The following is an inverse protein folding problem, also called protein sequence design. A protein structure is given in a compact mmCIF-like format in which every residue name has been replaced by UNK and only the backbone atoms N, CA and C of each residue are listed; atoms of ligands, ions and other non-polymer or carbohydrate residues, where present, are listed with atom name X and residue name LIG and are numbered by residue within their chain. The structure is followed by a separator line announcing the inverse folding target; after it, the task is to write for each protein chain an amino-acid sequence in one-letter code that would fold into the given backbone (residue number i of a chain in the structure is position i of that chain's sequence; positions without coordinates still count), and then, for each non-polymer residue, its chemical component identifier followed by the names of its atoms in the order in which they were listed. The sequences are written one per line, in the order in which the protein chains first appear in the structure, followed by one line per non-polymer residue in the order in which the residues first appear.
data_IF_972063079520
#
_entry.id   IF_972063079520
#
_cell.length_a   1.000
_cell.length_b   1.000
_cell.length_c   1.000
_cell.angle_alpha   90.00
_cell.angle_beta   90.00
_cell.angle_gamma   90.00
#
_symmetry.space_group_name_H-M   'P 1'
#
loop_
_entity.id
_entity.type
_entity.pdbx_description
1 polymer ?
#
# COMPACT_ATOMS: atom_id res chain seq x y z
N UNK A 1 -6.95 -34.28 -5.51
CA UNK A 1 -7.10 -33.03 -4.36
C UNK A 1 -6.21 -31.76 -5.04
N UNK A 2 -5.24 -31.64 -4.94
CA UNK A 2 -4.45 -30.24 -5.43
C UNK A 2 -4.37 -30.32 -7.08
N UNK A 3 -5.05 -31.13 -8.30
CA UNK A 3 -5.24 -30.49 -9.43
C UNK A 3 -6.16 -29.90 -9.62
N UNK A 4 -7.52 -30.13 -9.07
CA UNK A 4 -8.78 -29.97 -9.40
C UNK A 4 -8.83 -28.02 -8.77
N UNK A 5 -8.00 -27.94 -7.72
CA UNK A 5 -7.80 -26.52 -7.18
C UNK A 5 -7.09 -25.39 -8.23
N UNK A 6 -6.04 -26.20 -9.04
CA UNK A 6 -5.70 -25.67 -9.77
C UNK A 6 -6.34 -24.85 -11.13
N UNK A 7 -7.22 -25.25 -11.35
CA UNK A 7 -8.37 -25.12 -12.07
C UNK A 7 -9.26 -23.87 -11.28
N UNK A 8 -9.43 -23.42 -10.23
CA UNK A 8 -10.56 -22.58 -9.38
C UNK A 8 -9.65 -21.55 -9.25
N UNK A 9 -8.15 -21.23 -9.32
CA UNK A 9 -7.28 -20.38 -8.99
C UNK A 9 -7.16 -19.37 -10.22
N UNK A 10 -7.41 -20.17 -11.46
CA UNK A 10 -7.61 -19.39 -12.30
C UNK A 10 -8.64 -18.75 -12.72
N UNK A 11 -8.51 -17.27 -13.71
CA UNK A 11 -9.67 -16.61 -14.30
C UNK A 11 -9.73 -16.48 -15.66
N UNK A 12 -11.14 -15.95 -16.54
CA UNK A 12 -11.06 -15.32 -17.86
C UNK A 12 -9.96 -16.45 -18.85
N UNK A 13 -9.17 -15.84 -19.28
CA UNK A 13 -8.33 -16.39 -20.68
C UNK A 13 -7.34 -17.46 -20.49
N UNK A 14 -6.65 -17.46 -18.99
CA UNK A 14 -6.02 -18.44 -18.38
C UNK A 14 -6.75 -19.83 -17.79
N UNK A 15 -7.92 -19.66 -17.55
CA UNK A 15 -8.83 -20.79 -17.05
C UNK A 15 -9.36 -21.23 -18.41
N UNK A 16 -9.93 -20.52 -19.47
CA UNK A 16 -9.83 -20.73 -20.89
C UNK A 16 -9.05 -22.01 -21.76
N UNK A 17 -7.32 -21.66 -21.84
CA UNK A 17 -6.32 -22.24 -21.47
C UNK A 17 -5.96 -23.36 -20.92
N UNK A 18 -6.41 -23.56 -19.84
CA UNK A 18 -6.28 -24.90 -18.82
C UNK A 18 -7.11 -25.81 -19.33
N UNK A 19 -8.10 -25.25 -19.98
CA UNK A 19 -9.78 -26.37 -20.12
C UNK A 19 -9.28 -26.91 -21.59
N UNK A 20 -8.44 -26.24 -22.67
CA UNK A 20 -7.79 -26.43 -23.78
C UNK A 20 -6.90 -27.04 -24.12
N UNK A 21 -5.34 -26.31 -23.03
CA UNK A 21 -4.16 -27.40 -23.34
C UNK A 21 -3.93 -28.22 -22.09
N UNK A 22 -4.60 -28.06 -20.74
CA UNK A 22 -3.97 -28.75 -19.72
C UNK A 22 -4.83 -29.80 -19.46
N UNK A 23 -6.05 -29.66 -19.55
CA UNK A 23 -6.85 -30.81 -18.99
C UNK A 23 -6.50 -32.06 -19.52
N UNK A 24 -7.39 -33.09 -18.74
CA UNK A 24 -7.08 -34.51 -19.56
C UNK A 24 -5.58 -35.20 -19.80
N UNK A 25 -4.90 -34.41 -19.45
CA UNK A 25 -3.04 -34.56 -19.89
C UNK A 25 -2.73 -34.88 -18.24
N UNK A 26 -1.71 -36.45 -18.26
CA UNK A 26 -1.16 -36.63 -17.40
C UNK A 26 -0.21 -35.48 -16.74
N UNK A 27 -0.09 -34.38 -16.70
CA UNK A 27 0.92 -33.31 -16.29
C UNK A 27 0.81 -33.40 -14.58
N UNK A 28 2.09 -32.71 -13.94
CA UNK A 28 1.95 -32.56 -12.51
C UNK A 28 1.48 -31.14 -12.82
N UNK A 29 1.14 -30.67 -11.57
CA UNK A 29 1.20 -28.89 -11.49
C UNK A 29 1.82 -27.90 -11.41
N UNK A 30 3.15 -28.73 -11.46
CA UNK A 30 4.45 -27.61 -11.86
C UNK A 30 4.69 -27.91 -13.60
N UNK A 31 4.20 -28.93 -14.02
CA UNK A 31 4.10 -28.53 -16.20
C UNK A 31 2.94 -27.85 -16.41
N UNK A 32 1.82 -27.84 -15.21
CA UNK A 32 0.89 -27.13 -15.46
C UNK A 32 0.77 -25.49 -15.51
N UNK A 33 1.32 -25.13 -14.30
CA UNK A 33 1.75 -24.03 -13.87
C UNK A 33 3.25 -23.00 -15.24
N UNK A 34 4.10 -24.34 -15.24
CA UNK A 34 5.13 -23.62 -16.80
C UNK A 34 4.45 -23.81 -17.77
N UNK A 35 3.76 -24.34 -18.02
CA UNK A 35 2.70 -24.40 -19.57
C UNK A 35 2.11 -23.02 -19.60
N UNK A 36 1.35 -22.37 -18.37
CA UNK A 36 0.11 -22.00 -17.95
C UNK A 36 1.27 -19.95 -18.62
N UNK A 37 2.71 -20.21 -17.62
CA UNK A 37 3.43 -19.05 -17.21
C UNK A 37 3.99 -19.16 -19.11
N UNK A 38 4.42 -20.04 -19.84
CA UNK A 38 4.81 -20.33 -21.21
C UNK A 38 3.53 -19.36 -22.40
N UNK A 39 2.81 -19.50 -21.67
CA UNK A 39 1.39 -18.73 -22.63
C UNK A 39 1.35 -17.51 -22.67
N UNK A 40 1.60 -16.94 -21.07
CA UNK A 40 0.86 -15.35 -20.79
C UNK A 40 2.43 -15.26 -20.22
N UNK A 41 3.39 -15.44 -20.49
CA UNK A 41 4.84 -14.63 -19.24
C UNK A 41 5.92 -14.46 -20.72
N UNK A 42 5.36 -15.16 -21.73
CA UNK A 42 6.19 -14.74 -23.36
C UNK A 42 7.44 -13.80 -23.29
N UNK A 43 8.42 -13.89 -24.10
CA UNK A 43 9.23 -12.77 -24.22
C UNK A 43 9.26 -11.50 -24.35
N UNK A 44 7.89 -11.09 -25.03
CA UNK A 44 7.51 -9.88 -25.08
C UNK A 44 6.79 -9.02 -23.80
N UNK A 45 6.62 -10.32 -23.25
CA UNK A 45 5.81 -9.59 -21.91
C UNK A 45 6.90 -9.33 -20.83
N UNK A 46 8.31 -10.08 -21.18
CA UNK A 46 9.44 -9.84 -20.37
C UNK A 46 10.03 -8.62 -20.15
N UNK A 47 9.94 -8.52 -21.66
CA UNK A 47 10.49 -7.49 -22.56
C UNK A 47 10.05 -5.29 -22.45
N UNK A 48 8.61 -6.08 -22.60
CA UNK A 48 7.86 -4.78 -21.55
C UNK A 48 8.02 -4.44 -20.32
N UNK A 49 7.81 -5.37 -19.39
CA UNK A 49 8.34 -5.31 -18.16
C UNK A 49 9.71 -4.79 -17.49
N UNK A 50 11.09 -5.28 -18.36
CA UNK A 50 11.60 -4.65 -18.31
C UNK A 50 12.40 -3.37 -18.49
N UNK A 51 11.25 -2.83 -19.74
CA UNK A 51 11.12 -1.22 -20.30
C UNK A 51 10.45 -0.33 -19.23
N UNK A 52 9.19 -0.73 -18.70
CA UNK A 52 8.58 -0.58 -17.30
C UNK A 52 9.63 -0.52 -15.97
N UNK A 53 10.19 -1.30 -15.88
CA UNK A 53 11.35 -1.44 -14.80
C UNK A 53 11.94 -0.25 -15.22
N UNK A 54 13.00 -0.12 -16.19
CA UNK A 54 14.03 1.36 -16.23
C UNK A 54 13.38 2.37 -16.40
N UNK A 55 11.99 2.10 -16.51
CA UNK A 55 11.88 3.70 -17.01
C UNK A 55 10.54 4.26 -15.84
N UNK A 56 10.28 3.84 -14.80
CA UNK A 56 10.23 4.21 -13.82
C UNK A 56 10.58 5.19 -13.20
N UNK A 57 10.35 6.29 -13.06
CA UNK A 57 10.80 7.28 -12.44
C UNK A 57 9.50 8.27 -11.40
N UNK A 58 10.15 8.67 -10.41
CA UNK A 58 9.17 9.16 -9.10
C UNK A 58 9.00 10.46 -9.51
N UNK A 59 9.58 11.54 -10.15
CA UNK A 59 9.55 12.67 -10.88
C UNK A 59 8.42 12.26 -11.64
N UNK A 60 8.46 11.09 -12.71
CA UNK A 60 7.19 11.29 -13.50
C UNK A 60 5.51 10.67 -13.00
N UNK A 61 5.70 9.77 -12.19
CA UNK A 61 4.39 9.53 -11.29
C UNK A 61 4.05 10.71 -9.82
N UNK A 62 5.30 12.13 -9.79
CA UNK A 62 4.70 12.99 -8.64
C UNK A 62 4.02 13.85 -10.07
N UNK A 63 4.41 13.84 -11.20
CA UNK A 63 3.64 14.76 -12.51
C UNK A 63 2.18 14.19 -13.09
N UNK A 64 2.16 13.45 -12.83
CA UNK A 64 1.00 12.22 -13.17
C UNK A 64 -0.16 12.40 -12.43
N UNK A 65 0.37 12.49 -10.60
CA UNK A 65 -0.75 12.34 -10.24
C UNK A 65 -0.65 12.91 -8.98
N UNK A 66 -0.40 14.56 -9.16
CA UNK A 66 -0.40 15.73 -8.49
C UNK A 66 -1.15 16.27 -7.63
N UNK A 67 -2.61 15.70 -7.28
CA UNK A 67 -3.12 15.56 -6.68
C UNK A 67 -3.31 14.80 -5.18
N UNK A 68 -1.73 13.78 -5.21
CA UNK A 68 -1.90 12.81 -4.73
C UNK A 68 -0.77 12.96 -3.49
N UNK A 69 -0.42 12.93 -2.12
CA UNK A 69 0.51 13.17 -1.21
C UNK A 69 1.74 12.58 -1.27
N UNK A 70 2.95 13.36 -1.74
CA UNK A 70 3.80 12.89 -2.54
C UNK A 70 4.83 11.29 -1.58
N UNK A 71 4.19 11.14 -0.71
CA UNK A 71 4.75 10.36 0.19
C UNK A 71 3.86 8.64 -0.55
N UNK A 72 2.78 8.86 -0.39
CA UNK A 72 1.67 7.91 -0.42
C UNK A 72 2.25 7.52 -2.63
N UNK A 73 2.79 8.48 -3.62
CA UNK A 73 2.69 8.28 -5.09
C UNK A 73 4.60 7.43 -4.22
N UNK A 74 5.18 7.98 -3.68
CA UNK A 74 6.22 7.11 -3.52
C UNK A 74 5.81 5.59 -3.02
N UNK A 75 5.11 5.30 -2.22
CA UNK A 75 4.95 3.88 -1.91
C UNK A 75 4.12 2.98 -2.93
N UNK A 76 3.19 3.43 -3.56
CA UNK A 76 2.82 3.33 -4.93
C UNK A 76 3.38 2.90 -5.94
N UNK A 77 4.61 2.89 -6.07
CA UNK A 77 5.86 3.36 -6.75
C UNK A 77 6.65 2.19 -6.72
N UNK A 78 6.93 1.66 -5.50
CA UNK A 78 8.07 1.03 -4.51
C UNK A 78 7.27 -0.15 -4.82
N UNK A 79 5.90 -0.54 -4.68
CA UNK A 79 4.84 -1.39 -4.55
C UNK A 79 5.01 -1.81 -6.39
N UNK A 80 4.76 -0.99 -6.77
CA UNK A 80 4.51 -1.53 -8.35
C UNK A 80 6.08 -2.41 -8.98
N UNK A 81 6.43 -1.54 -7.91
CA UNK A 81 8.55 -1.96 -8.95
C UNK A 81 8.41 -3.40 -8.24
N UNK A 82 7.83 -3.76 -7.11
CA UNK A 82 8.11 -5.24 -6.53
C UNK A 82 7.45 -6.32 -7.31
N UNK A 83 6.38 -5.73 -7.91
CA UNK A 83 5.03 -6.18 -8.33
C UNK A 83 5.85 -6.50 -10.27
N UNK A 84 6.61 -5.53 -10.71
CA UNK A 84 7.35 -5.97 -12.01
C UNK A 84 8.70 -6.94 -11.66
N UNK A 85 9.39 -6.84 -10.45
CA UNK A 85 10.64 -7.53 -9.99
C UNK A 85 10.21 -9.07 -10.13
N UNK A 86 8.53 -9.56 -9.71
CA UNK A 86 8.47 -10.76 -9.73
C UNK A 86 7.95 -11.20 -11.06
N UNK A 87 8.31 -10.56 -12.18
CA UNK A 87 7.92 -11.13 -13.50
C UNK A 87 9.31 -11.38 -14.55
N UNK A 88 10.50 -10.24 -13.88
CA UNK A 88 11.42 -10.56 -14.56
C UNK A 88 12.11 -11.94 -14.22
N UNK A 89 13.78 -11.53 -15.09
CA UNK A 89 14.51 -12.93 -15.24
C UNK A 89 15.04 -12.65 -13.61
N UNK A 90 15.70 -14.44 -12.99
CA UNK A 90 16.11 -14.52 -11.99
C UNK A 90 16.87 -13.44 -11.38
N UNK A 91 17.93 -12.84 -12.70
CA UNK A 91 19.20 -11.84 -12.00
C UNK A 91 18.47 -10.84 -11.59
N UNK A 92 17.08 -9.87 -11.64
CA UNK A 92 16.91 -8.86 -11.20
C UNK A 92 15.68 -9.60 -10.00
N UNK A 93 15.72 -10.29 -9.62
CA UNK A 93 14.87 -10.68 -8.74
C UNK A 93 15.74 -10.74 -7.13
N UNK A 94 16.68 -10.33 -7.13
CA UNK A 94 17.39 -10.00 -5.62
C UNK A 94 16.47 -8.63 -5.30
N UNK A 95 16.66 -8.39 -4.01
CA UNK A 95 16.55 -7.15 -2.95
C UNK A 95 17.90 -6.55 -3.20
N UNK A 96 19.25 -6.25 -3.25
CA UNK A 96 19.72 -5.59 -4.11
C UNK A 96 19.54 -4.54 -5.45
N UNK A 97 18.97 -5.66 -6.31
CA UNK A 97 18.44 -5.61 -7.69
C UNK A 97 17.24 -4.32 -7.70
N UNK A 98 16.20 -4.58 -6.59
CA UNK A 98 15.24 -3.49 -6.59
C UNK A 98 15.82 -2.44 -5.92
N UNK A 99 16.82 -2.77 -4.59
CA UNK A 99 16.90 -1.15 -4.08
C UNK A 99 17.65 -0.29 -4.69
N UNK A 100 18.22 -1.07 -6.14
CA UNK A 100 19.20 -0.02 -7.20
C UNK A 100 18.16 0.50 -7.96
N UNK A 101 17.19 -0.04 -8.31
CA UNK A 101 16.03 0.21 -9.12
C UNK A 101 15.73 1.34 -8.54
N UNK A 102 15.37 1.71 -7.20
CA UNK A 102 14.39 2.26 -6.41
C UNK A 102 15.61 3.42 -6.18
N UNK A 103 16.62 3.51 -6.11
CA UNK A 103 17.55 4.53 -6.41
C UNK A 103 17.46 5.65 -6.93
N UNK A 104 18.08 4.80 -8.57
CA UNK A 104 17.72 5.23 -9.93
C UNK A 104 16.65 5.68 -10.00
N UNK A 105 15.09 5.43 -9.81
CA UNK A 105 13.86 5.69 -10.24
C UNK A 105 13.88 6.91 -9.04
N UNK A 106 14.04 7.18 -7.72
CA UNK A 106 14.29 8.57 -6.94
C UNK A 106 15.46 9.30 -7.45
N UNK A 107 16.33 9.01 -8.26
CA UNK A 107 17.86 10.02 -8.39
C UNK A 107 17.24 11.63 -9.42
N UNK A 108 16.14 11.28 -9.75
CA UNK A 108 15.90 12.43 -10.55
C UNK A 108 14.70 13.29 -9.82
N UNK A 109 14.72 13.46 -8.45
CA UNK A 109 14.03 13.85 -7.43
C UNK A 109 15.17 14.55 -6.36
N UNK A 110 15.51 16.34 -6.09
CA UNK A 110 16.32 16.64 -5.84
C UNK A 110 15.98 15.91 -4.01
N UNK A 111 14.81 16.64 -3.60
CA UNK A 111 14.20 15.73 -2.08
C UNK A 111 14.91 14.46 -1.80
N UNK A 112 14.97 13.19 -2.31
CA UNK A 112 15.51 12.42 -2.73
C UNK A 112 17.24 12.38 -2.22
N UNK A 113 17.95 13.18 -2.70
CA UNK A 113 19.11 12.93 -2.97
C UNK A 113 20.17 12.47 -1.27
N UNK A 114 19.43 13.26 -0.74
CA UNK A 114 19.66 12.81 0.88
C UNK A 114 19.94 11.47 1.67
N UNK A 115 18.76 10.76 1.38
CA UNK A 115 18.51 9.45 1.60
C UNK A 115 19.04 8.62 0.81
N UNK A 116 19.45 8.94 -0.37
CA UNK A 116 20.07 7.72 -1.05
C UNK A 116 21.29 7.78 -0.79
N UNK A 117 22.29 8.14 -0.16
CA UNK A 117 23.95 8.52 0.37
C UNK A 117 23.53 7.63 1.18
N UNK A 118 22.48 7.74 2.24
CA UNK A 118 22.72 6.99 3.79
C UNK A 118 22.63 4.74 2.84
N UNK A 119 23.79 4.31 3.41
CA UNK A 119 23.68 2.85 3.39
C UNK A 119 22.57 2.44 4.28
N UNK A 120 21.65 1.88 3.23
CA UNK A 120 20.78 0.80 3.48
C UNK A 120 21.23 -0.54 3.55
N UNK A 121 20.82 -1.43 4.44
CA UNK A 121 21.00 -2.71 4.57
C UNK A 121 19.52 -3.31 4.03
N UNK A 122 18.64 -3.07 4.62
CA UNK A 122 17.03 -3.46 3.84
C UNK A 122 16.18 -2.48 3.34
N UNK A 123 15.51 -3.18 2.19
CA UNK A 123 14.59 -2.26 1.69
C UNK A 123 13.34 -1.37 2.77
N UNK A 124 13.07 -1.69 4.02
CA UNK A 124 12.01 -0.90 4.54
C UNK A 124 12.78 0.47 4.91
N UNK A 125 14.46 0.08 5.23
CA UNK A 125 15.09 1.25 5.86
C UNK A 125 15.30 2.76 4.66
N UNK A 126 15.46 1.92 3.57
CA UNK A 126 15.43 2.61 2.55
C UNK A 126 14.25 3.18 2.21
N UNK A 127 12.94 2.82 2.23
CA UNK A 127 11.79 3.43 2.02
C UNK A 127 11.23 4.14 3.11
N UNK A 128 11.66 4.06 4.50
CA UNK A 128 11.11 5.12 5.44
C UNK A 128 12.55 6.77 5.56
N UNK A 129 13.79 6.03 5.04
CA UNK A 129 14.27 7.21 4.97
C UNK A 129 14.24 8.54 4.02
N UNK A 130 13.74 7.84 2.66
CA UNK A 130 12.94 8.41 1.25
C UNK A 130 11.71 9.09 1.62
N UNK A 131 11.01 8.85 2.75
CA UNK A 131 9.87 8.84 3.03
C UNK A 131 10.21 10.33 4.24
N UNK A 132 10.63 9.82 5.24
CA UNK A 132 11.20 11.14 5.76
C UNK A 132 11.99 12.32 5.03
N UNK A 133 12.45 12.24 3.78
CA UNK A 133 13.33 12.93 3.23
C UNK A 133 11.84 14.16 2.21
N UNK A 134 11.20 12.98 1.61
CA UNK A 134 10.26 13.58 1.06
C UNK A 134 9.39 14.25 1.86
N UNK A 135 8.63 14.15 3.11
CA UNK A 135 8.01 15.05 3.99
C UNK A 135 8.53 16.15 4.50
N UNK A 136 10.45 16.47 4.37
CA UNK A 136 10.72 17.65 4.98
C UNK A 136 10.81 18.62 4.18
N UNK A 137 10.91 18.62 2.88
CA UNK A 137 10.85 18.98 1.53
C UNK A 137 9.39 19.06 1.06
N UNK A 138 8.13 18.76 1.55
CA UNK A 138 6.67 19.13 1.77
C UNK A 138 6.74 20.36 2.74
N UNK A 139 7.40 20.19 3.67
CA UNK A 139 7.60 21.28 5.39
C UNK A 139 8.04 22.57 4.56
N UNK A 140 9.15 22.41 4.04
CA UNK A 140 9.95 23.66 3.57
C UNK A 140 9.27 24.40 2.16
N UNK A 141 8.66 23.39 1.44
CA UNK A 141 7.91 24.37 0.36
C UNK A 141 6.48 24.93 1.16
N UNK A 142 5.55 24.86 2.43
CA UNK A 142 4.83 25.34 2.85
C UNK A 142 5.58 26.65 3.93
N UNK A 143 6.68 26.58 3.92
CA UNK A 143 7.12 27.45 5.10
C UNK A 143 7.60 29.03 3.96
N UNK A 144 7.82 28.19 2.97
CA UNK A 144 7.97 29.20 1.54
C UNK A 144 6.97 30.28 1.48
N UNK A 145 5.26 28.98 1.54
CA UNK A 145 4.31 29.98 0.90
C UNK A 145 3.70 30.49 1.91
N UNK A 146 4.11 30.29 3.47
CA UNK A 146 3.84 31.10 4.62
C UNK A 146 4.58 32.69 4.57
N UNK A 147 5.71 32.29 4.42
CA UNK A 147 6.33 33.54 4.01
C UNK A 147 6.19 34.63 3.08
N UNK A 148 5.59 34.10 2.20
CA UNK A 148 5.09 34.87 1.47
C UNK A 148 3.59 35.96 1.50
N UNK A 149 2.95 35.13 2.41
CA UNK A 149 1.93 35.77 2.97
C UNK A 149 1.90 36.85 3.95
N UNK A 150 2.69 36.22 4.92
CA UNK A 150 3.11 37.16 6.33
C UNK A 150 4.22 38.50 5.39
N UNK A 151 4.14 38.47 4.47
CA UNK A 151 4.76 39.90 3.77
C UNK A 151 3.95 41.14 3.01
N UNK A 152 2.76 40.28 2.48
CA UNK A 152 1.30 41.69 2.30
C UNK A 152 0.29 42.05 3.61
N UNK A 153 0.41 41.65 4.90
CA UNK A 153 -0.31 42.05 5.54
C UNK A 153 0.11 43.47 6.70
N UNK A 154 1.07 43.97 5.97
CA UNK A 154 0.81 45.35 7.18
C UNK A 154 0.35 46.23 6.47
N UNK A 155 -0.83 46.96 7.08
CA UNK A 155 -1.84 48.30 6.72
C UNK A 155 -3.43 47.21 5.99
N UNK A 156 -4.25 46.67 7.04
CA UNK A 156 -5.75 47.52 7.50
C UNK A 156 -6.14 46.73 8.75
N UNK A 157 -6.29 47.69 9.01
CA UNK A 157 -7.06 47.95 10.68
C UNK A 157 -8.79 47.48 10.06
N UNK A 158 -9.47 46.45 10.54
CA UNK A 158 -10.65 46.30 10.45
C UNK A 158 -11.65 45.52 9.32
N UNK A 159 -11.09 43.79 9.61
CA UNK A 159 -12.57 42.48 9.53
C UNK A 159 -12.52 41.98 10.59
N UNK A 160 -13.83 41.61 10.83
CA UNK A 160 -14.17 40.64 11.96
C UNK A 160 -13.74 39.15 11.51
N UNK A 161 -13.13 38.68 12.59
CA UNK A 161 -12.85 37.29 12.88
C UNK A 161 -14.11 37.06 13.20
N UNK A 162 -14.73 35.82 12.11
CA UNK A 162 -15.91 35.34 12.37
C UNK A 162 -16.31 34.34 13.32
N UNK A 163 -16.03 34.15 14.55
CA UNK A 163 -16.22 32.99 15.70
C UNK A 163 -17.41 32.48 15.08
N UNK A 164 -17.08 30.89 15.68
CA UNK A 164 -18.23 30.11 14.69
C UNK A 164 -18.62 29.49 16.18
N UNK A 165 -19.44 29.78 17.18
CA UNK A 165 -19.79 29.33 18.15
C UNK A 165 -20.93 27.63 17.66
N UNK A 166 -20.22 26.60 18.05
CA UNK A 166 -21.31 25.42 17.85
C UNK A 166 -22.55 25.56 18.85
N UNK A 167 -23.38 25.61 18.97
CA UNK A 167 -25.04 25.51 19.06
C UNK A 167 -25.28 24.09 19.51
N UNK A 168 -25.09 23.29 21.17
CA UNK A 168 -26.01 21.61 21.24
C UNK A 168 -27.60 21.96 20.82
N UNK A 169 -27.92 20.65 20.33
CA UNK A 169 -29.24 20.15 20.06
C UNK A 169 -28.87 18.60 20.19
N UNK A 170 -30.19 18.55 20.79
CA UNK A 170 -30.45 17.39 20.59
C UNK A 170 -30.25 15.66 20.81
N UNK A 171 -30.07 15.25 21.96
CA UNK A 171 -30.70 13.32 21.96
C UNK A 171 -31.41 13.37 21.31
N UNK A 172 -31.08 12.00 20.09
CA UNK A 172 -32.24 10.96 19.14
C UNK A 172 -31.65 9.62 19.94
N UNK A 173 -32.41 8.95 20.70
CA UNK A 173 -32.06 7.07 20.60
C UNK A 173 -32.91 6.55 19.19
N UNK A 174 -31.53 6.01 18.81
CA UNK A 174 -31.91 5.22 18.09
C UNK A 174 -31.48 3.83 17.98
N UNK A 175 -32.71 3.32 18.28
CA UNK A 175 -32.52 1.61 18.45
C UNK A 175 -32.12 1.02 17.24
N UNK A 176 -31.30 0.84 17.12
CA UNK A 176 -30.50 -0.38 16.30
C UNK A 176 -30.59 -1.90 16.76
N UNK A 177 -31.93 -2.06 15.85
CA UNK A 177 -32.11 -3.55 15.10
C UNK A 177 -31.15 -4.84 15.29
N UNK A 178 -30.57 -5.80 15.77
CA UNK A 178 -29.76 -6.80 16.01
C UNK A 178 -30.14 -7.78 14.53
N UNK A 179 -29.20 -7.48 13.51
CA UNK A 179 -29.16 -8.75 12.15
C UNK A 179 -29.50 -9.96 13.42
N UNK A 180 -30.58 -10.79 13.20
CA UNK A 180 -31.08 -12.46 13.64
C UNK A 180 -29.48 -13.63 13.32
N UNK A 181 -28.35 -13.09 12.85
CA UNK A 181 -27.61 -14.27 12.16
C UNK A 181 -26.22 -14.26 13.25
N UNK A 182 -25.89 -13.08 14.03
CA UNK A 182 -24.43 -12.76 14.75
C UNK A 182 -24.58 -13.15 16.32
N UNK A 183 -24.73 -14.39 16.38
CA UNK A 183 -24.61 -14.80 17.54
C UNK A 183 -22.71 -14.51 18.62
N UNK A 184 -23.43 -13.58 19.65
CA UNK A 184 -22.25 -12.95 20.01
C UNK A 184 -22.37 -13.88 21.60
N UNK A 185 -20.78 -14.21 22.11
CA UNK A 185 -21.33 -14.94 23.08
C UNK A 185 -19.86 -14.31 24.11
N UNK A 186 -20.32 -13.56 25.28
CA UNK A 186 -19.14 -13.31 26.40
C UNK A 186 -19.30 -14.61 27.47
N UNK A 187 -17.77 -14.99 27.67
CA UNK A 187 -17.50 -15.52 29.03
C UNK A 187 -16.24 -14.82 29.55
N UNK A 188 -16.47 -14.87 31.01
CA UNK A 188 -15.28 -14.49 31.61
C UNK A 188 -13.99 -15.41 31.32
N UNK A 189 -12.60 -14.79 31.13
CA UNK A 189 -11.58 -15.11 31.12
C UNK A 189 -10.58 -14.38 32.34
N UNK A 190 -9.74 -15.15 32.49
CA UNK A 190 -8.59 -14.53 33.64
C UNK A 190 -7.50 -14.20 33.22
N UNK A 191 -7.07 -13.04 34.05
CA UNK A 191 -6.46 -11.93 33.65
C UNK A 191 -4.86 -12.55 32.75
N UNK A 192 -4.41 -13.87 33.33
CA UNK A 192 -3.52 -14.75 32.32
C UNK A 192 -4.18 -14.67 31.04
N UNK A 193 -5.01 -15.68 30.74
CA UNK A 193 -5.34 -15.69 29.52
C UNK A 193 -5.71 -14.34 28.41
N UNK A 194 -6.14 -13.56 28.74
CA UNK A 194 -6.25 -12.28 28.39
C UNK A 194 -5.11 -12.00 27.85
N UNK A 195 -3.98 -11.70 28.55
CA UNK A 195 -2.45 -11.42 28.32
C UNK A 195 -2.23 -12.11 26.97
N UNK A 196 -1.88 -13.81 27.08
CA UNK A 196 -1.48 -14.37 26.36
C UNK A 196 -2.66 -14.29 24.89
N UNK A 197 -3.82 -14.03 25.00
CA UNK A 197 -4.76 -14.02 23.58
C UNK A 197 -4.11 -12.39 23.33
N UNK A 198 -3.95 -11.36 23.86
CA UNK A 198 -3.21 -10.15 23.39
C UNK A 198 -2.51 -10.58 23.09
N UNK A 199 -0.85 -11.12 23.26
CA UNK A 199 0.40 -11.72 22.69
C UNK A 199 0.14 -11.93 21.12
N UNK A 200 -1.40 -13.05 21.31
CA UNK A 200 -1.30 -13.50 20.48
C UNK A 200 -1.76 -13.03 18.98
N UNK A 201 -3.10 -11.94 19.10
CA UNK A 201 -3.12 -10.99 18.09
C UNK A 201 -2.12 -9.93 18.27
N UNK A 202 -1.26 -9.52 19.08
CA UNK A 202 -0.35 -8.83 18.82
C UNK A 202 0.78 -9.38 18.16
N UNK A 203 1.29 -10.48 17.37
CA UNK A 203 1.75 -11.12 16.56
C UNK A 203 1.70 -11.33 15.27
N UNK A 204 1.86 -10.04 14.84
CA UNK A 204 1.54 -9.50 13.15
C UNK A 204 1.23 -10.49 12.33
N UNK A 205 1.58 -12.10 12.29
CA UNK A 205 1.28 -12.97 11.03
C UNK A 205 0.00 -13.67 11.11
N UNK A 206 -0.59 -13.07 12.35
CA UNK A 206 -2.10 -14.01 12.70
C UNK A 206 -3.47 -12.59 11.84
N UNK A 207 -2.89 -11.64 12.15
CA UNK A 207 -3.47 -9.91 11.74
C UNK A 207 -3.50 -10.70 9.84
N UNK A 208 -2.57 -10.64 9.86
CA UNK A 208 -2.12 -10.26 8.11
C UNK A 208 -3.12 -11.70 7.70
N UNK A 209 -3.31 -12.46 7.68
CA UNK A 209 -4.39 -13.76 7.64
C UNK A 209 -5.80 -13.77 7.55
N UNK A 210 -5.99 -13.00 8.87
CA UNK A 210 -7.51 -12.57 8.91
C UNK A 210 -8.28 -11.33 8.00
N UNK A 211 -7.08 -10.53 8.10
CA UNK A 211 -7.31 -9.02 6.87
C UNK A 211 -7.38 -9.60 5.50
N UNK A 212 -7.30 -10.56 4.85
CA UNK A 212 -6.91 -11.05 3.74
C UNK A 212 -7.91 -12.35 3.12
N UNK A 213 -9.58 -12.42 3.52
CA UNK A 213 -10.34 -12.67 2.63
C UNK A 213 -11.39 -11.70 2.01
N UNK A 214 -11.25 -11.41 1.02
CA UNK A 214 -12.11 -10.92 -0.53
C UNK A 214 -12.94 -9.63 -0.21
N UNK A 215 -13.15 -9.13 -1.23
CA UNK A 215 -13.13 -7.53 -1.38
C UNK A 215 -14.63 -7.20 -1.59
N UNK A 216 -15.30 -6.20 -0.99
CA UNK A 216 -16.87 -5.37 -1.32
C UNK A 216 -16.51 -4.00 -0.76
N UNK A 217 -16.59 -2.86 -1.53
CA UNK A 217 -16.02 -1.94 -1.80
C UNK A 217 -17.19 -1.18 -0.54
N UNK A 218 -16.41 0.01 -0.36
CA UNK A 218 -16.36 0.79 0.80
C UNK A 218 -16.14 0.32 2.11
N UNK A 219 -15.31 0.98 2.88
CA UNK A 219 -14.84 1.86 4.28
C UNK A 219 -13.73 1.83 4.15
N UNK A 220 -13.81 3.27 4.26
CA UNK A 220 -12.69 4.01 5.28
C UNK A 220 -12.69 4.13 6.36
N UNK A 221 -11.32 3.68 6.94
CA UNK A 221 -11.00 3.51 8.44
C UNK A 221 -10.32 4.17 8.70
N UNK A 222 -10.09 5.64 8.79
CA UNK A 222 -9.92 6.69 9.66
C UNK A 222 -8.95 6.15 10.82
N UNK A 223 -7.49 6.27 11.08
CA UNK A 223 -7.00 5.92 11.62
C UNK A 223 -6.79 7.46 12.98
N UNK A 224 -7.94 7.47 13.66
CA UNK A 224 -8.27 8.30 14.69
C UNK A 224 -7.13 7.65 16.10
N UNK A 225 -5.63 8.17 16.21
CA UNK A 225 -4.95 8.63 17.28
C UNK A 225 -4.82 9.74 17.90
N UNK A 226 -6.02 10.31 18.65
CA UNK A 226 -6.02 11.28 19.44
C UNK A 226 -6.65 10.90 20.45
N UNK A 227 -5.21 10.20 21.86
CA UNK A 227 -4.96 11.21 23.08
C UNK A 227 -6.10 11.08 23.75
N UNK A 228 -6.16 11.29 25.19
CA UNK A 228 -6.10 11.63 26.95
C UNK A 228 -7.39 11.52 27.73
N UNK A 229 -6.67 10.90 28.84
CA UNK A 229 -7.26 11.11 30.24
C UNK A 229 -8.40 10.90 30.60
N UNK A 230 -8.44 9.91 31.74
CA UNK A 230 -8.36 9.93 33.19
C UNK A 230 -7.58 9.41 33.71
#
# INVERSE_FOLDING_TARGET
MLPDAFSIMLRGRALQFYFTSCQNKNLTILEMFNLVKAQFEGQEYKDNLLTEWNNTSLRKLFLQHPEKPRTQVLKEMVEKLQQIQCGLNVEFQSIASLKNNIKTACASVPSCSSALLIPTDTLAELVSNLVAAISHDDIDNDDANIMFFELENEDNDDANIMFFELENDDETELEHEIPENFMTSTGKISASSARDYHRTLCDQSLLHRITQDEPSAYNFVESCWTQVQL
#
